data_IF_613088422730
#
_entry.id   IF_613088422730
#
_cell.length_a   1.000
_cell.length_b   1.000
_cell.length_c   1.000
_cell.angle_alpha   90.00
_cell.angle_beta   90.00
_cell.angle_gamma   90.00
#
_symmetry.space_group_name_H-M   'P 1'
#
loop_
_entity.id
_entity.type
_entity.pdbx_description
1 polymer ?
#
# COMPACT_ATOMS: atom_id res chain seq x y z
N UNK A 1 -10.40 7.76 33.79
CA UNK A 1 -9.39 7.93 32.21
C UNK A 1 -7.81 6.57 32.66
N UNK A 2 -7.20 6.43 33.37
CA UNK A 2 -6.40 5.57 33.04
C UNK A 2 -6.87 4.10 33.05
N UNK A 3 -7.98 3.42 33.67
CA UNK A 3 -8.62 2.55 33.25
C UNK A 3 -9.06 2.03 31.95
N UNK A 4 -9.55 2.75 30.95
CA UNK A 4 -10.08 2.66 29.61
C UNK A 4 -8.82 3.06 28.84
N UNK A 5 -7.20 3.79 29.16
CA UNK A 5 -6.63 3.34 28.66
C UNK A 5 -5.35 2.33 28.38
N UNK A 6 -5.99 1.38 29.78
CA UNK A 6 -5.04 0.01 29.79
C UNK A 6 -6.08 -0.67 29.37
N UNK A 7 -7.54 -0.79 29.52
CA UNK A 7 -7.72 -1.86 28.56
C UNK A 7 -7.80 -1.54 27.13
N UNK A 8 -7.90 -0.24 26.46
CA UNK A 8 -7.61 0.19 24.87
C UNK A 8 -6.14 -0.61 24.59
N UNK A 9 -5.55 -0.55 25.96
CA UNK A 9 -3.72 -0.82 24.98
C UNK A 9 -3.73 -2.44 25.06
N UNK A 10 -4.40 -3.51 26.13
CA UNK A 10 -4.89 -4.55 25.93
C UNK A 10 -5.51 -4.98 24.86
N UNK A 11 -6.63 -4.38 24.27
CA UNK A 11 -7.23 -4.81 23.39
C UNK A 11 -6.34 -4.62 21.91
N UNK A 12 -5.28 -3.80 21.98
CA UNK A 12 -4.21 -3.51 21.22
C UNK A 12 -3.56 -4.77 20.63
N UNK A 13 -2.67 -5.10 21.88
CA UNK A 13 -1.81 -6.26 22.06
C UNK A 13 -2.73 -7.59 21.40
N UNK A 14 -3.81 -7.77 22.28
CA UNK A 14 -4.95 -9.13 21.57
C UNK A 14 -5.05 -8.87 20.17
N UNK A 15 -5.32 -7.94 19.44
CA UNK A 15 -5.92 -7.94 17.87
C UNK A 15 -4.65 -8.04 17.21
N UNK A 16 -2.98 -7.23 17.40
CA UNK A 16 -2.06 -7.41 16.88
C UNK A 16 -1.41 -9.07 17.03
N UNK A 17 -1.93 -9.68 18.25
CA UNK A 17 -1.49 -11.41 18.23
C UNK A 17 -2.06 -11.81 17.08
N UNK A 18 -3.54 -11.58 17.25
CA UNK A 18 -4.63 -12.07 16.15
C UNK A 18 -4.22 -12.01 14.72
N UNK A 19 -3.33 -10.91 14.20
CA UNK A 19 -3.45 -10.33 13.33
C UNK A 19 -2.29 -11.24 12.77
N UNK A 20 -1.13 -11.15 13.50
CA UNK A 20 0.37 -11.93 13.46
C UNK A 20 -0.15 -13.62 13.23
N UNK A 21 -0.97 -14.24 14.23
CA UNK A 21 -1.18 -15.47 13.82
C UNK A 21 -1.85 -16.10 12.56
N UNK A 22 -2.89 -14.67 12.15
CA UNK A 22 -3.45 -14.83 10.78
C UNK A 22 -2.56 -14.94 9.69
N UNK A 23 -1.40 -13.92 9.62
CA UNK A 23 -0.31 -14.12 8.93
C UNK A 23 0.78 -15.00 8.69
N UNK A 24 1.16 -15.23 10.02
CA UNK A 24 1.64 -16.75 11.03
C UNK A 24 1.51 -17.93 9.74
N UNK A 25 -0.08 -18.08 9.52
CA UNK A 25 -1.13 -18.83 8.78
C UNK A 25 -1.05 -19.29 7.56
N UNK A 26 -1.04 -18.33 7.13
CA UNK A 26 -0.97 -17.70 5.64
C UNK A 26 0.05 -17.79 4.71
N UNK A 27 1.53 -18.34 5.76
CA UNK A 27 2.39 -18.06 5.57
C UNK A 27 3.34 -17.15 5.35
N UNK A 28 3.16 -16.00 4.99
CA UNK A 28 3.86 -14.66 4.24
C UNK A 28 4.93 -14.29 5.83
N UNK A 29 4.28 -14.07 6.94
CA UNK A 29 5.31 -14.22 8.10
C UNK A 29 6.21 -14.82 8.91
N UNK A 30 6.03 -16.16 7.90
CA UNK A 30 7.28 -16.58 8.38
C UNK A 30 8.48 -16.49 7.76
N UNK A 31 8.64 -15.46 6.58
CA UNK A 31 9.44 -14.60 5.78
C UNK A 31 9.95 -13.18 6.89
N UNK A 32 11.13 -13.24 6.66
CA UNK A 32 12.41 -12.39 7.60
C UNK A 32 11.83 -10.74 6.61
N UNK A 33 12.12 -9.76 7.02
CA UNK A 33 11.42 -8.41 6.33
C UNK A 33 12.63 -8.05 4.68
N UNK A 34 13.63 -8.71 4.74
CA UNK A 34 14.11 -9.22 3.29
C UNK A 34 13.00 -9.75 2.12
N UNK A 35 12.87 -11.08 2.76
CA UNK A 35 12.57 -11.63 1.55
C UNK A 35 10.70 -11.18 1.57
N UNK A 36 10.49 -10.66 2.63
CA UNK A 36 8.92 -10.06 2.25
C UNK A 36 8.98 -8.99 0.90
N UNK A 37 10.36 -8.16 1.69
CA UNK A 37 10.47 -7.10 0.20
C UNK A 37 11.03 -7.62 -0.53
N UNK A 38 11.58 -8.61 -0.95
CA UNK A 38 11.70 -9.17 -1.94
C UNK A 38 10.58 -9.34 -3.23
N UNK A 39 9.67 -9.98 -2.43
CA UNK A 39 8.52 -10.50 -2.79
C UNK A 39 7.74 -9.56 -3.56
N UNK A 40 7.54 -8.68 -2.13
CA UNK A 40 7.14 -7.21 -2.72
C UNK A 40 7.64 -6.71 -3.90
N UNK A 41 8.74 -6.70 -4.07
CA UNK A 41 9.37 -6.06 -5.21
C UNK A 41 9.09 -6.69 -6.53
N UNK A 42 8.84 -8.03 -6.47
CA UNK A 42 9.00 -8.65 -7.24
C UNK A 42 7.04 -8.69 -8.06
N UNK A 43 6.41 -8.77 -7.26
CA UNK A 43 4.90 -8.42 -7.70
C UNK A 43 4.63 -7.04 -8.08
N UNK A 44 5.17 -6.17 -7.80
CA UNK A 44 5.48 -4.64 -8.39
C UNK A 44 5.99 -4.43 -9.36
N UNK A 45 7.19 -5.29 -9.83
CA UNK A 45 7.99 -5.82 -10.83
C UNK A 45 6.60 -6.00 -11.94
N UNK A 46 5.96 -6.98 -11.40
CA UNK A 46 4.92 -7.65 -12.81
C UNK A 46 3.80 -6.60 -12.63
N UNK A 47 3.50 -6.04 -11.55
CA UNK A 47 2.32 -4.86 -11.99
C UNK A 47 2.39 -3.66 -13.36
N UNK A 48 3.69 -3.65 -12.91
CA UNK A 48 4.69 -2.13 -13.47
C UNK A 48 4.40 -2.17 -15.21
N UNK A 49 5.07 -3.77 -15.14
CA UNK A 49 5.02 -4.31 -16.85
C UNK A 49 4.18 -4.58 -17.23
N UNK A 50 2.95 -5.19 -16.33
CA UNK A 50 1.37 -5.63 -16.78
C UNK A 50 0.41 -4.88 -17.18
N UNK A 51 0.57 -3.83 -16.34
CA UNK A 51 0.11 -1.63 -16.44
C UNK A 51 0.46 -1.35 -17.82
N UNK A 52 2.22 -1.10 -17.88
CA UNK A 52 2.33 -1.01 -18.90
C UNK A 52 2.19 0.21 -19.11
N UNK A 53 1.75 0.90 -20.26
CA UNK A 53 1.42 2.23 -20.88
C UNK A 53 0.00 2.63 -20.67
N UNK A 54 -0.65 1.73 -20.77
CA UNK A 54 -2.12 1.38 -20.64
C UNK A 54 -2.70 2.57 -19.29
N UNK A 55 -4.06 3.12 -19.59
CA UNK A 55 -4.22 3.83 -18.35
C UNK A 55 -4.98 3.21 -16.85
N UNK A 56 -5.50 1.66 -17.21
CA UNK A 56 -5.60 1.03 -16.29
C UNK A 56 -5.37 -0.42 -16.70
N UNK A 57 -5.70 -1.69 -15.52
CA UNK A 57 -5.30 -2.65 -15.59
C UNK A 57 -5.47 -3.29 -16.95
N UNK A 58 -6.70 -3.54 -17.76
CA UNK A 58 -7.47 -3.99 -19.14
C UNK A 58 -7.61 -3.26 -19.75
N UNK A 59 -7.10 -2.38 -19.84
CA UNK A 59 -7.12 -0.96 -21.08
C UNK A 59 -7.21 0.14 -20.67
N UNK A 60 -8.71 0.98 -21.60
CA UNK A 60 -9.11 2.27 -21.38
C UNK A 60 -9.93 2.36 -20.24
N UNK A 61 -10.67 1.76 -19.90
CA UNK A 61 -11.68 1.61 -18.73
C UNK A 61 -11.35 1.18 -17.73
N UNK A 62 -11.85 1.29 -16.14
CA UNK A 62 -11.51 1.06 -15.26
C UNK A 62 -12.13 -0.45 -14.71
N UNK A 63 -12.11 -1.58 -14.17
CA UNK A 63 -12.78 -2.84 -14.24
C UNK A 63 -12.43 -3.18 -12.77
N UNK A 64 -12.86 -4.03 -12.11
CA UNK A 64 -12.67 -4.72 -10.90
C UNK A 64 -11.57 -5.04 -10.27
N UNK A 65 -11.18 -5.43 -10.71
CA UNK A 65 -9.51 -5.75 -10.85
C UNK A 65 -8.75 -4.59 -10.49
N UNK A 66 -9.14 -3.50 -10.90
CA UNK A 66 -8.34 -1.78 -10.59
C UNK A 66 -8.92 -1.36 -8.85
N UNK A 67 -10.09 -1.95 -9.07
CA UNK A 67 -10.18 -1.33 -7.54
C UNK A 67 -9.68 -2.29 -6.13
N UNK A 68 -9.06 -3.22 -7.02
CA UNK A 68 -8.39 -4.54 -5.58
C UNK A 68 -7.13 -3.98 -5.75
N UNK A 69 -6.57 -3.75 -7.11
CA UNK A 69 -4.94 -2.99 -7.19
C UNK A 69 -4.73 -1.90 -6.92
N UNK A 70 -5.68 -1.28 -7.13
CA UNK A 70 -5.40 0.45 -6.42
C UNK A 70 -5.70 0.26 -5.10
N UNK A 71 -6.72 -0.41 -4.43
CA UNK A 71 -6.52 -0.30 -2.67
C UNK A 71 -4.97 -0.62 -2.16
N UNK A 72 -4.48 -1.86 -2.61
CA UNK A 72 -3.30 -2.50 -2.21
C UNK A 72 -2.31 -1.44 -2.80
N UNK A 73 -1.76 -1.01 -3.58
CA UNK A 73 -0.92 0.50 -4.27
C UNK A 73 -1.05 1.18 -3.63
N UNK A 74 -1.95 2.36 -3.05
CA UNK A 74 -2.62 3.20 -2.06
C UNK A 74 -2.18 2.66 -0.93
N UNK A 75 -2.76 1.72 -0.42
CA UNK A 75 -2.16 1.18 1.15
C UNK A 75 -0.86 0.85 1.38
N UNK A 76 -0.11 0.48 0.62
CA UNK A 76 1.83 0.57 0.02
C UNK A 76 2.14 1.72 -0.06
N UNK A 77 1.37 2.52 -0.55
CA UNK A 77 2.19 4.14 -0.51
C UNK A 77 2.15 5.45 0.09
N UNK A 78 1.13 4.66 0.78
CA UNK A 78 0.55 5.81 2.33
C UNK A 78 1.85 6.04 3.35
N UNK A 79 1.67 7.54 3.05
CA UNK A 79 2.97 8.16 4.38
C UNK A 79 2.76 7.61 5.22
N UNK A 80 1.81 7.28 6.59
CA UNK A 80 1.97 7.06 7.63
C UNK A 80 2.37 5.65 7.88
N UNK A 81 2.95 4.97 7.08
CA UNK A 81 4.31 3.72 7.45
C UNK A 81 5.50 3.88 6.68
N UNK A 82 6.41 4.11 7.18
CA UNK A 82 7.88 4.22 6.56
C UNK A 82 8.40 2.37 6.40
N UNK A 83 8.34 1.90 5.42
CA UNK A 83 8.53 0.73 5.22
C UNK A 83 9.70 0.82 3.63
N UNK A 84 10.42 -0.18 3.83
CA UNK A 84 10.67 -0.67 2.33
C UNK A 84 10.13 -0.98 1.21
N UNK A 85 8.79 -1.71 1.50
CA UNK A 85 7.79 -2.04 0.75
C UNK A 85 7.16 -0.62 -0.22
N UNK A 86 6.87 0.40 0.48
CA UNK A 86 6.77 1.74 0.11
C UNK A 86 7.79 2.43 -0.51
N UNK A 87 8.86 1.99 -0.21
CA UNK A 87 9.97 2.79 -0.67
C UNK A 87 9.83 2.12 -2.40
N UNK A 88 10.25 0.80 -2.51
CA UNK A 88 9.88 0.06 -3.55
C UNK A 88 8.49 0.58 -4.43
N UNK A 89 7.26 0.68 -3.61
CA UNK A 89 6.13 1.15 -4.53
C UNK A 89 5.85 2.50 -5.42
N UNK A 90 6.69 3.47 -4.60
CA UNK A 90 6.88 4.83 -4.50
C UNK A 90 8.04 5.08 -5.67
N UNK A 91 9.18 4.35 -6.00
CA UNK A 91 10.01 4.24 -6.58
C UNK A 91 9.36 3.72 -8.46
N UNK A 92 8.57 3.53 -8.48
CA UNK A 92 8.03 2.98 -9.43
C UNK A 92 7.00 4.20 -10.13
N UNK A 93 7.35 4.50 -11.42
CA UNK A 93 6.74 5.94 -11.68
C UNK A 93 5.06 5.92 -12.53
N UNK A 94 5.15 4.39 -13.12
CA UNK A 94 4.15 3.62 -13.62
C UNK A 94 2.89 3.68 -12.97
N UNK A 95 3.40 3.03 -11.49
CA UNK A 95 2.23 2.31 -10.00
C UNK A 95 1.94 3.89 -9.86
N UNK A 96 3.13 4.58 -8.94
CA UNK A 96 2.76 6.16 -8.75
C UNK A 96 1.66 7.08 -9.80
N UNK A 97 1.83 7.03 -10.72
CA UNK A 97 0.71 7.74 -12.00
C UNK A 97 -0.39 6.50 -12.20
N UNK A 98 -0.79 5.51 -12.27
CA UNK A 98 -1.66 4.74 -12.11
C UNK A 98 -2.51 4.95 -10.75
N UNK A 99 -1.80 5.07 -9.50
CA UNK A 99 -2.46 5.54 -8.47
C UNK A 99 -3.11 6.96 -8.25
N UNK A 100 -2.60 7.58 -8.78
CA UNK A 100 -2.99 9.12 -9.18
C UNK A 100 -4.06 9.00 -10.12
N UNK A 101 -4.23 8.60 -11.07
CA UNK A 101 -5.09 8.69 -12.14
C UNK A 101 -6.09 8.02 -11.03
N UNK A 102 -6.55 6.58 -10.92
CA UNK A 102 -7.49 6.13 -10.00
C UNK A 102 -8.05 7.04 -8.77
N UNK A 103 -7.09 8.24 -8.24
CA UNK A 103 -7.51 8.67 -6.96
C UNK A 103 -8.40 10.11 -8.03
N UNK A 104 -7.64 10.45 -8.72
CA UNK A 104 -8.45 11.85 -9.62
C UNK A 104 -10.21 11.27 -9.84
N UNK A 105 -9.99 10.38 -10.52
CA UNK A 105 -10.90 9.73 -10.72
C UNK A 105 -12.21 9.40 -9.84
N UNK A 106 -11.83 8.77 -8.88
CA UNK A 106 -12.72 8.25 -7.88
C UNK A 106 -13.13 9.11 -7.08
N UNK A 107 -12.05 9.51 -5.99
CA UNK A 107 -12.12 10.45 -4.96
C UNK A 107 -11.59 11.75 -5.38
N UNK A 108 -11.66 12.94 -5.91
CA UNK A 108 -11.31 13.82 -6.59
C UNK A 108 -11.18 15.14 -5.21
N UNK A 109 -12.00 14.85 -4.26
CA UNK A 109 -11.78 15.69 -3.34
C UNK A 109 -10.79 15.44 -2.06
N UNK A 110 -10.20 14.00 -2.73
CA UNK A 110 -8.87 14.04 -1.93
C UNK A 110 -7.71 14.24 -2.42
N UNK A 111 -6.90 14.89 -1.77
CA UNK A 111 -5.38 15.68 -2.00
C UNK A 111 -4.73 14.46 -1.45
N UNK A 112 -4.55 13.45 -2.89
CA UNK A 112 -3.43 12.25 -2.40
C UNK A 112 -1.98 12.73 -3.04
N UNK A 113 -1.19 12.55 -1.95
CA UNK A 113 0.17 12.76 -1.77
C UNK A 113 0.94 11.41 -1.78
N UNK A 114 1.64 10.09 -2.56
CA UNK A 114 2.22 9.36 -2.00
C UNK A 114 3.71 9.50 -1.15
N UNK A 115 3.41 11.16 -1.00
CA UNK A 115 4.69 11.66 -0.33
C UNK A 115 6.13 11.77 -0.97
N UNK A 116 5.88 11.74 -2.13
CA UNK A 116 6.49 12.13 -3.65
C UNK A 116 6.95 13.67 -3.81
N UNK A 117 6.07 14.62 -3.35
CA UNK A 117 6.06 15.77 -3.33
C UNK A 117 7.20 16.89 -2.48
N UNK A 118 8.02 16.74 -3.18
CA UNK A 118 9.20 17.79 -2.57
C UNK A 118 8.79 18.97 -2.02
N UNK A 119 7.89 19.80 -2.05
CA UNK A 119 7.10 20.42 -1.41
C UNK A 119 6.48 20.38 0.03
N UNK A 120 6.19 19.38 0.14
CA UNK A 120 5.88 18.68 1.47
C UNK A 120 6.67 18.67 2.30
N UNK A 121 7.82 17.83 1.74
CA UNK A 121 9.20 17.76 2.99
C UNK A 121 10.25 18.81 3.01
N UNK A 122 9.30 19.76 2.48
CA UNK A 122 10.79 21.18 2.79
C UNK A 122 9.97 21.75 3.84
N UNK A 123 8.27 21.67 4.55
CA UNK A 123 7.70 22.39 5.36
C UNK A 123 7.82 21.77 6.74
#
# INVERSE_FOLDING_TARGET
FNVYMAEAADWGVAALERVRAGFMARGIARHNEVEITLLAERSLDALEVFIGDKPYLMGDQPCGTDAFVFATLAGAMTPFFDTPVRDAAISRPRLVAYVSRMMDRFYPEFEWDAGINPARQAA
#
